data_IF_803642940883
#
_entry.id   IF_803642940883
#
_cell.length_a   1.000
_cell.length_b   1.000
_cell.length_c   1.000
_cell.angle_alpha   90.00
_cell.angle_beta   90.00
_cell.angle_gamma   90.00
#
_symmetry.space_group_name_H-M   'P 1'
#
loop_
_entity.id
_entity.type
_entity.pdbx_description
1 polymer ?
#
# COMPACT_ATOMS: atom_id res chain seq x y z
N UNK A 1 -4.42 -9.42 -11.87
CA UNK A 1 -4.27 -9.34 -10.46
C UNK A 1 -3.24 -10.23 -10.26
N UNK A 2 -2.67 -10.29 -9.35
CA UNK A 2 -1.66 -10.94 -8.60
C UNK A 2 -2.08 -11.73 -7.86
N UNK A 3 -1.22 -13.13 -7.24
CA UNK A 3 -1.80 -13.71 -6.30
C UNK A 3 -2.16 -12.96 -4.71
N UNK A 4 -1.25 -12.13 -4.76
CA UNK A 4 -1.34 -11.52 -3.33
C UNK A 4 -1.52 -10.48 -3.34
N UNK A 5 -2.75 -9.88 -4.47
CA UNK A 5 -3.51 -8.80 -4.44
C UNK A 5 -4.79 -9.70 -4.21
N UNK A 6 -5.27 -10.83 -4.77
CA UNK A 6 -6.45 -11.78 -4.59
C UNK A 6 -5.91 -12.17 -3.31
N UNK A 7 -5.44 -12.18 -2.72
CA UNK A 7 -5.36 -12.56 -1.43
C UNK A 7 -5.78 -11.30 -0.25
N UNK A 8 -5.42 -10.21 -0.70
CA UNK A 8 -5.82 -8.66 0.30
C UNK A 8 -7.51 -8.28 -0.56
N UNK A 9 -7.99 -8.99 -1.09
CA UNK A 9 -9.03 -8.29 -1.63
C UNK A 9 -9.75 -9.38 -1.23
N UNK A 10 -9.46 -10.80 -1.10
CA UNK A 10 -10.12 -11.91 -0.22
C UNK A 10 -10.56 -11.73 1.10
N UNK A 11 -9.18 -10.73 1.94
CA UNK A 11 -9.61 -10.68 3.24
C UNK A 11 -10.27 -9.31 3.00
N UNK A 12 -10.38 -8.32 2.44
CA UNK A 12 -10.46 -7.00 2.89
C UNK A 12 -11.97 -7.05 2.10
N UNK A 13 -12.88 -7.87 0.72
CA UNK A 13 -13.77 -7.63 0.10
C UNK A 13 -13.87 -6.07 -0.85
N UNK A 14 -13.00 -5.71 -1.04
CA UNK A 14 -12.86 -4.49 -1.65
C UNK A 14 -11.34 -4.03 -2.66
N UNK A 15 -11.82 -3.76 -3.65
CA UNK A 15 -10.69 -2.99 -5.27
C UNK A 15 -9.81 -2.29 -4.70
N UNK A 16 -10.29 -0.80 -3.54
CA UNK A 16 -9.63 -0.14 -2.98
C UNK A 16 -10.07 -0.05 -1.69
N UNK A 17 -8.53 0.44 -0.97
CA UNK A 17 -8.50 0.58 0.37
C UNK A 17 -8.07 1.72 0.72
N UNK A 18 -8.37 2.21 1.87
CA UNK A 18 -7.99 3.16 2.57
C UNK A 18 -6.94 3.46 3.72
N UNK A 19 -5.80 4.33 3.95
CA UNK A 19 -5.09 4.20 4.80
C UNK A 19 -4.88 3.39 5.80
N UNK A 20 -6.32 3.25 6.84
CA UNK A 20 -6.51 2.42 7.74
C UNK A 20 -6.45 1.16 7.48
N UNK A 21 -6.87 0.63 6.46
CA UNK A 21 -6.65 -0.69 5.76
C UNK A 21 -5.42 -1.33 5.42
N UNK A 22 -4.56 -0.14 4.79
CA UNK A 22 -3.49 -0.19 3.70
C UNK A 22 -2.19 -0.39 5.09
N UNK A 23 -2.33 0.64 5.73
CA UNK A 23 -1.29 0.51 7.32
C UNK A 23 -0.59 -0.64 7.71
N UNK A 24 -1.91 -1.20 8.17
CA UNK A 24 -1.28 -2.97 9.11
C UNK A 24 -0.44 -4.17 8.04
N UNK A 25 -1.46 -3.74 6.61
CA UNK A 25 -0.77 -4.46 5.62
C UNK A 25 0.55 -4.26 5.05
N UNK A 26 1.22 -3.14 4.98
CA UNK A 26 2.58 -2.73 5.10
C UNK A 26 3.36 -2.60 6.15
N UNK A 27 2.75 -3.21 7.48
CA UNK A 27 3.24 -2.93 8.79
C UNK A 27 4.01 -1.57 9.06
N UNK A 28 2.84 -0.75 8.94
CA UNK A 28 3.06 1.02 9.70
C UNK A 28 2.00 1.61 10.20
N UNK A 29 2.03 2.53 10.63
CA UNK A 29 0.49 3.55 11.36
C UNK A 29 0.58 4.09 9.73
N UNK A 30 -1.21 4.68 10.30
CA UNK A 30 -1.64 5.73 9.48
C UNK A 30 -1.03 6.76 9.21
N UNK A 31 -0.46 7.57 10.53
CA UNK A 31 0.35 8.73 10.52
C UNK A 31 1.59 8.78 9.81
N UNK A 32 2.24 7.46 9.85
CA UNK A 32 3.34 7.33 8.85
C UNK A 32 3.35 7.28 7.03
N UNK A 33 1.68 7.01 7.25
CA UNK A 33 1.39 7.18 5.41
C UNK A 33 1.20 8.70 5.47
N UNK A 34 0.52 9.01 6.22
CA UNK A 34 0.35 11.00 6.13
C UNK A 34 1.65 11.50 6.35
N UNK A 35 2.70 10.91 6.82
CA UNK A 35 4.00 12.14 7.29
C UNK A 35 4.61 11.39 5.60
N UNK A 36 4.58 10.25 5.15
CA UNK A 36 4.88 9.91 3.93
C UNK A 36 4.47 10.66 2.88
N UNK A 37 3.61 10.93 2.84
CA UNK A 37 3.00 11.79 1.64
C UNK A 37 3.04 13.28 1.48
N UNK A 38 3.35 13.85 3.08
CA UNK A 38 3.36 14.81 3.02
C UNK A 38 4.91 15.46 2.99
N UNK A 39 5.45 14.54 3.22
CA UNK A 39 7.60 14.53 2.73
C UNK A 39 7.62 14.49 1.61
N UNK A 40 6.81 13.95 0.69
CA UNK A 40 7.20 13.63 -0.66
C UNK A 40 8.10 12.11 -0.58
N UNK A 41 7.80 11.56 0.55
CA UNK A 41 8.67 10.39 0.25
C UNK A 41 7.62 8.93 -0.30
N UNK A 42 7.21 8.98 -1.11
CA UNK A 42 6.36 8.34 -1.92
C UNK A 42 7.23 6.67 -1.95
N UNK A 43 8.46 6.40 -1.86
CA UNK A 43 9.28 4.87 -2.00
C UNK A 43 8.97 4.74 -0.87
N UNK A 44 8.01 4.82 0.09
CA UNK A 44 8.25 4.56 1.75
C UNK A 44 6.55 3.67 1.46
N UNK A 45 5.55 4.33 0.72
CA UNK A 45 3.91 3.48 0.53
C UNK A 45 4.12 3.10 -0.63
N UNK A 46 2.81 2.15 -0.95
CA UNK A 46 2.31 1.88 -2.14
C UNK A 46 1.50 2.97 -2.97
N UNK A 47 1.54 3.25 -3.83
CA UNK A 47 1.22 3.93 -5.01
C UNK A 47 -0.54 4.30 -4.36
N UNK A 48 -1.15 5.57 -4.65
CA UNK A 48 -2.05 6.29 -4.07
C UNK A 48 -2.62 7.01 -5.09
N UNK A 49 -4.10 7.15 -5.12
CA UNK A 49 -4.95 8.14 -5.98
C UNK A 49 -5.37 9.20 -5.13
N UNK A 50 -5.33 10.50 -5.31
CA UNK A 50 -5.92 11.02 -4.52
C UNK A 50 -7.61 11.37 -5.05
N UNK A 51 -8.78 11.06 -4.10
CA UNK A 51 -10.15 11.03 -4.96
C UNK A 51 -10.59 12.72 -4.96
N UNK A 52 -10.65 12.58 -6.22
CA UNK A 52 -11.07 14.54 -6.27
C UNK A 52 -12.09 14.86 -5.67
N UNK A 53 -13.32 14.02 -5.63
CA UNK A 53 -14.42 14.82 -4.70
C UNK A 53 -14.55 14.67 -3.38
N UNK A 54 -13.40 13.75 -2.88
CA UNK A 54 -13.26 14.20 -1.33
C UNK A 54 -11.89 14.20 -0.46
N UNK A 55 -10.99 14.58 -1.15
CA UNK A 55 -9.65 14.66 -0.54
C UNK A 55 -9.22 13.25 0.01
N UNK A 56 -9.99 12.15 -0.43
CA UNK A 56 -9.45 10.91 0.34
C UNK A 56 -8.50 10.48 -0.47
N UNK A 57 -7.64 9.55 -0.06
CA UNK A 57 -6.91 8.90 -0.10
C UNK A 57 -6.93 7.48 -0.94
N UNK A 58 -7.07 7.18 -1.75
CA UNK A 58 -7.27 5.42 -1.78
C UNK A 58 -6.15 4.79 -2.30
N UNK A 59 -5.78 3.83 -1.95
CA UNK A 59 -5.16 2.40 -2.54
C UNK A 59 -5.67 1.48 -3.42
N UNK A 60 -5.18 0.95 -5.05
CA UNK A 60 -5.46 -0.13 -5.39
C UNK A 60 -4.81 -1.25 -4.54
N UNK A 61 -5.99 -2.15 -4.72
CA UNK A 61 -5.40 -3.72 -3.96
C UNK A 61 -4.05 -3.79 -5.02
N UNK A 62 -4.08 -3.58 -6.27
CA UNK A 62 -2.59 -3.81 -7.00
C UNK A 62 -1.49 -3.23 -6.68
N UNK A 63 -1.65 -1.72 -6.73
CA UNK A 63 -0.25 -1.19 -6.19
C UNK A 63 0.34 -1.35 -4.86
N UNK A 64 -0.80 -1.82 -4.00
CA UNK A 64 -0.27 -2.46 -2.55
C UNK A 64 0.25 -3.68 -2.80
N UNK A 65 0.04 -4.88 -3.13
CA UNK A 65 0.03 -6.12 -3.60
C UNK A 65 1.54 -5.99 -4.50
N UNK A 66 1.78 -5.04 -5.17
CA UNK A 66 3.07 -4.62 -6.07
C UNK A 66 4.32 -4.18 -5.44
N UNK A 67 3.24 -3.10 -3.68
CA UNK A 67 4.90 -2.85 -3.24
C UNK A 67 5.08 -3.77 -2.27
N UNK A 68 4.11 -4.63 -1.79
CA UNK A 68 4.82 -5.75 -0.58
C UNK A 68 5.56 -6.56 -1.27
N UNK A 69 5.26 -7.15 -2.57
CA UNK A 69 6.14 -7.81 -3.22
C UNK A 69 7.31 -7.08 -3.43
N UNK A 70 7.68 -6.11 -4.08
CA UNK A 70 8.55 -5.32 -4.09
C UNK A 70 9.51 -5.10 -3.14
N UNK A 71 8.78 -4.73 -1.69
CA UNK A 71 9.65 -4.96 -0.31
C UNK A 71 9.97 -6.23 -0.30
N UNK A 72 9.63 -7.51 -0.22
CA UNK A 72 9.93 -9.00 -0.29
C UNK A 72 10.77 -9.18 -0.90
N UNK A 73 11.24 -8.69 -2.32
CA UNK A 73 12.39 -8.97 -3.25
C UNK A 73 14.07 -7.99 -2.86
N UNK A 74 13.62 -7.09 -2.25
CA UNK A 74 14.42 -6.29 -1.68
C UNK A 74 14.96 -6.87 -0.64
N UNK A 75 14.47 -7.60 0.40
CA UNK A 75 15.11 -8.17 1.58
C UNK A 75 15.39 -9.39 1.05
N UNK A 76 14.83 -9.98 0.35
CA UNK A 76 15.74 -11.30 -0.50
C UNK A 76 16.67 -11.36 -0.96
N UNK A 77 17.51 -10.16 -1.16
CA UNK A 77 18.91 -9.36 -2.09
C UNK A 77 20.51 -9.51 -0.97
N UNK A 78 19.68 -9.31 0.39
CA UNK A 78 20.66 -9.06 1.36
C UNK A 78 21.20 -9.70 1.98
N UNK A 79 21.33 -10.91 1.39
CA UNK A 79 21.79 -12.37 2.24
C UNK A 79 22.47 -13.11 1.11
N UNK A 80 23.04 -12.87 0.64
CA UNK A 80 23.85 -13.24 -0.22
C UNK A 80 25.48 -12.74 -0.02
#
# INVERSE_FOLDING_TARGET
MTELAKMIFEHTGSLILNKKQVAPLIGKSVAFIDQAIHQNRLEKIPMFTKNESGGGIEFHVEDVATFLDFKKQIKSKQIA
#
